data_IF_048710714180
#
_entry.id   IF_048710714180
#
_cell.length_a   1.000
_cell.length_b   1.000
_cell.length_c   1.000
_cell.angle_alpha   90.00
_cell.angle_beta   90.00
_cell.angle_gamma   90.00
#
_symmetry.space_group_name_H-M   'P 1'
#
loop_
_entity.id
_entity.type
_entity.pdbx_description
1 polymer ?
#
# COMPACT_ATOMS: atom_id res chain seq x y z
N UNK A 1 18.43 -33.05 -11.06
CA UNK A 1 18.31 -31.89 -11.54
C UNK A 1 17.37 -30.55 -11.80
N UNK A 2 17.03 -30.31 -10.70
CA UNK A 2 15.50 -29.53 -10.78
C UNK A 2 16.53 -27.92 -9.76
N UNK A 3 16.55 -27.27 -10.44
CA UNK A 3 17.60 -25.57 -10.00
C UNK A 3 16.28 -25.29 -9.03
N UNK A 4 17.05 -24.67 -7.87
CA UNK A 4 15.78 -23.77 -6.73
C UNK A 4 15.40 -22.94 -7.78
N UNK A 5 14.49 -22.34 -7.23
CA UNK A 5 13.72 -21.13 -7.67
C UNK A 5 12.85 -20.94 -6.37
N UNK A 6 14.07 -20.59 -5.74
CA UNK A 6 13.58 -19.63 -3.77
C UNK A 6 14.60 -18.90 -3.86
N UNK A 7 14.66 -17.93 -4.35
CA UNK A 7 15.86 -16.85 -3.35
C UNK A 7 15.47 -16.72 -2.32
N UNK A 8 16.12 -16.51 -1.64
CA UNK A 8 15.70 -16.24 -0.17
C UNK A 8 15.41 -14.67 -0.05
N UNK A 9 14.46 -13.91 -0.26
CA UNK A 9 13.40 -12.80 0.20
C UNK A 9 13.32 -12.74 1.33
N UNK A 10 14.01 -13.00 2.13
CA UNK A 10 13.63 -12.69 3.93
C UNK A 10 13.36 -10.92 3.97
N UNK A 11 12.26 -11.43 3.75
CA UNK A 11 11.33 -10.01 4.27
C UNK A 11 11.89 -9.76 5.65
N UNK A 12 12.81 -9.56 6.54
CA UNK A 12 12.76 -9.26 7.73
C UNK A 12 11.71 -8.45 7.98
N UNK A 13 10.54 -8.67 8.61
CA UNK A 13 10.02 -7.65 9.23
C UNK A 13 10.61 -7.86 10.61
N UNK A 14 11.87 -6.88 10.45
CA UNK A 14 11.95 -5.85 11.82
C UNK A 14 11.15 -5.55 13.23
N UNK A 15 10.74 -6.20 13.29
CA UNK A 15 9.43 -5.57 14.44
C UNK A 15 10.85 -4.81 15.55
N UNK A 16 10.33 -3.54 15.97
CA UNK A 16 10.81 -2.64 17.13
C UNK A 16 11.20 -3.35 17.97
N UNK A 17 12.46 -3.88 18.73
CA UNK A 17 12.82 -4.38 19.62
C UNK A 17 13.06 -3.27 21.02
N UNK A 18 12.54 -3.59 21.94
CA UNK A 18 11.60 -2.74 23.16
C UNK A 18 13.50 -2.14 22.80
N UNK A 19 13.37 -1.05 24.29
CA UNK A 19 12.73 0.00 24.99
C UNK A 19 13.28 1.25 24.35
N UNK A 20 12.52 2.39 24.37
CA UNK A 20 12.86 3.78 22.92
C UNK A 20 14.17 4.27 24.47
N UNK A 21 15.65 4.30 24.27
CA UNK A 21 16.15 5.29 24.03
C UNK A 21 16.08 6.64 23.44
N UNK A 22 16.09 7.81 24.27
CA UNK A 22 15.86 9.30 23.37
C UNK A 22 16.26 9.44 22.36
N UNK A 23 17.92 8.72 22.08
CA UNK A 23 18.72 8.32 21.16
C UNK A 23 18.30 8.00 19.66
N UNK A 24 17.64 7.26 19.87
CA UNK A 24 16.60 6.21 19.16
C UNK A 24 15.56 7.01 18.29
N UNK A 25 14.75 7.84 19.03
CA UNK A 25 13.58 8.63 18.79
C UNK A 25 14.21 9.80 17.65
N UNK A 26 15.22 9.70 17.21
CA UNK A 26 16.05 11.00 16.58
C UNK A 26 17.06 10.58 15.46
N UNK A 27 17.69 8.95 15.85
CA UNK A 27 18.05 7.84 14.73
C UNK A 27 17.13 7.85 13.99
N UNK A 28 16.88 8.02 12.76
CA UNK A 28 16.16 7.00 11.65
C UNK A 28 17.08 6.04 11.36
N UNK A 29 16.65 4.73 11.94
CA UNK A 29 16.98 3.23 11.76
C UNK A 29 17.39 3.10 10.65
N UNK A 30 16.62 3.80 9.53
CA UNK A 30 16.93 3.54 7.78
C UNK A 30 18.10 4.73 7.59
N UNK A 31 18.60 5.49 7.61
CA UNK A 31 19.41 6.35 7.44
C UNK A 31 20.68 6.52 8.19
N UNK A 32 21.48 6.37 8.22
CA UNK A 32 22.89 6.32 8.93
C UNK A 32 23.34 8.18 9.91
N UNK A 33 21.89 8.86 9.79
CA UNK A 33 22.48 10.13 10.43
C UNK A 33 20.76 10.32 11.56
N UNK A 34 21.37 10.85 12.51
CA UNK A 34 20.34 11.39 13.14
C UNK A 34 19.45 12.64 12.20
N UNK A 35 17.91 12.54 13.00
CA UNK A 35 17.00 12.94 12.02
C UNK A 35 17.60 15.13 12.01
N UNK A 36 17.72 15.33 12.94
CA UNK A 36 18.30 16.73 13.56
C UNK A 36 19.40 16.89 12.88
N UNK A 37 20.48 16.17 11.81
CA UNK A 37 21.22 16.23 11.13
C UNK A 37 21.16 17.51 10.10
N UNK A 38 21.99 18.11 9.50
CA UNK A 38 21.76 18.51 8.05
C UNK A 38 20.77 17.95 7.48
N UNK A 39 19.55 18.52 6.80
CA UNK A 39 19.22 18.14 5.08
C UNK A 39 18.27 16.43 5.49
N UNK A 40 18.16 16.01 6.96
CA UNK A 40 17.81 15.21 7.36
C UNK A 40 16.54 14.94 7.22
N UNK A 41 15.84 15.73 7.51
CA UNK A 41 14.41 16.19 7.20
C UNK A 41 13.95 16.05 5.97
N UNK A 42 14.23 15.65 5.02
CA UNK A 42 14.13 15.57 3.45
C UNK A 42 13.36 14.05 3.88
N UNK A 43 13.59 13.39 4.67
CA UNK A 43 13.39 11.65 5.14
C UNK A 43 11.59 12.26 5.07
N UNK A 44 11.32 12.93 5.87
CA UNK A 44 9.49 13.62 6.39
C UNK A 44 8.97 14.11 4.80
N UNK A 45 9.65 14.85 4.29
CA UNK A 45 9.23 15.52 2.98
C UNK A 45 8.83 14.24 1.99
N UNK A 46 9.82 13.60 1.49
CA UNK A 46 9.62 12.28 0.91
C UNK A 46 8.73 11.04 1.19
N UNK A 47 8.36 11.28 3.02
CA UNK A 47 7.12 10.48 3.27
C UNK A 47 5.79 11.08 2.84
N UNK A 48 5.92 12.50 2.70
CA UNK A 48 4.40 12.84 1.62
C UNK A 48 3.97 12.88 0.53
N UNK A 49 5.43 12.45 -0.38
CA UNK A 49 5.32 11.66 -1.61
C UNK A 49 5.11 10.67 -1.56
N UNK A 50 5.95 9.68 -0.84
CA UNK A 50 5.83 8.28 -1.03
C UNK A 50 3.99 7.83 -0.90
N UNK A 51 3.58 8.67 0.04
CA UNK A 51 1.81 8.15 0.58
C UNK A 51 1.19 8.49 -1.10
N UNK A 52 0.99 9.38 -1.38
CA UNK A 52 0.27 8.83 -3.09
C UNK A 52 0.81 8.20 -4.02
N UNK A 53 1.97 7.39 -3.79
CA UNK A 53 2.57 6.50 -4.56
C UNK A 53 2.33 4.91 -3.78
N UNK A 54 2.22 4.86 -2.65
CA UNK A 54 1.67 3.71 -1.69
C UNK A 54 -0.03 3.61 -2.05
N UNK A 55 -0.54 4.28 -2.19
CA UNK A 55 -2.42 4.84 -2.47
C UNK A 55 -2.20 4.38 -3.97
N UNK A 56 -1.31 4.66 -4.85
CA UNK A 56 -1.36 3.82 -6.37
C UNK A 56 -1.09 2.46 -6.22
N UNK A 57 -0.23 1.76 -5.94
CA UNK A 57 -0.06 0.88 -5.69
C UNK A 57 -1.00 0.02 -4.93
N UNK A 58 -1.17 0.12 -3.85
CA UNK A 58 -2.81 -0.41 -3.08
C UNK A 58 -3.88 -0.70 -4.35
N UNK A 59 -4.03 0.78 -4.96
CA UNK A 59 -5.36 0.59 -6.19
C UNK A 59 -4.86 -0.46 -7.25
N UNK A 60 -4.00 -0.60 -7.04
CA UNK A 60 -3.41 -1.64 -8.74
C UNK A 60 -3.56 -2.84 -7.90
N UNK A 61 -3.33 -3.56 -6.86
CA UNK A 61 -3.07 -4.49 -6.22
C UNK A 61 -4.63 -5.18 -5.70
N UNK A 62 -5.61 -4.38 -5.70
CA UNK A 62 -7.00 -4.11 -5.38
C UNK A 62 -7.61 -4.72 -6.49
N UNK A 63 -7.29 -3.68 -7.69
CA UNK A 63 -7.63 -4.45 -9.11
C UNK A 63 -7.51 -5.23 -9.25
N UNK A 64 -6.31 -6.05 -9.43
CA UNK A 64 -5.65 -7.27 -9.56
C UNK A 64 -6.48 -8.27 -8.91
N UNK A 65 -6.66 -8.09 -7.56
CA UNK A 65 -7.49 -8.86 -7.06
C UNK A 65 -8.44 -9.23 -7.10
N UNK A 66 -9.34 -8.28 -7.69
CA UNK A 66 -11.00 -8.16 -8.46
C UNK A 66 -10.53 -9.10 -9.36
N UNK A 67 -9.61 -8.41 -10.66
CA UNK A 67 -10.00 -9.54 -11.82
C UNK A 67 -9.57 -11.19 -11.17
N UNK A 68 -8.57 -11.22 -10.49
CA UNK A 68 -8.67 -12.88 -10.11
C UNK A 68 -9.72 -13.89 -9.81
N UNK A 69 -10.22 -12.51 -8.99
CA UNK A 69 -11.68 -13.12 -8.20
C UNK A 69 -13.41 -13.24 -9.24
N UNK A 70 -12.82 -12.57 -9.94
CA UNK A 70 -14.25 -12.41 -11.08
C UNK A 70 -13.67 -13.64 -12.28
N UNK A 71 -12.04 -13.91 -12.79
CA UNK A 71 -11.80 -15.45 -13.39
C UNK A 71 -11.74 -16.28 -12.62
N UNK A 72 -11.94 -16.61 -11.32
CA UNK A 72 -12.52 -17.71 -10.63
C UNK A 72 -13.75 -17.75 -10.61
N UNK A 73 -14.55 -16.83 -10.46
CA UNK A 73 -16.10 -17.14 -10.33
C UNK A 73 -16.07 -17.42 -12.04
N UNK A 74 -15.71 -16.91 -13.16
CA UNK A 74 -15.99 -17.79 -14.48
C UNK A 74 -15.54 -19.09 -14.85
N UNK A 75 -14.34 -19.15 -13.39
CA UNK A 75 -13.68 -20.96 -14.20
C UNK A 75 -15.03 -21.77 -13.56
N UNK A 76 -15.65 -21.12 -12.28
CA UNK A 76 -16.23 -22.23 -11.59
C UNK A 76 -17.58 -22.20 -12.52
N UNK A 77 -17.60 -21.36 -13.24
CA UNK A 77 -19.82 -21.73 -13.98
C UNK A 77 -19.08 -22.85 -14.68
N UNK A 78 -19.52 -24.03 -14.42
CA UNK A 78 -19.08 -25.59 -15.13
C UNK A 78 -20.29 -26.02 -16.35
N UNK A 79 -20.39 -25.93 -17.79
CA UNK A 79 -20.98 -26.35 -17.90
C UNK A 79 -20.89 -27.86 -18.10
N UNK A 80 -21.77 -28.80 -17.55
CA UNK A 80 -20.93 -29.85 -17.61
C UNK A 80 -22.83 -30.90 -17.85
N UNK A 81 -22.59 -31.90 -18.22
CA UNK A 81 -23.79 -33.16 -19.32
C UNK A 81 -24.37 -33.71 -17.63
N UNK A 82 -25.69 -34.14 -17.87
CA UNK A 82 -26.99 -33.91 -16.96
C UNK A 82 -27.05 -34.88 -15.48
N UNK A 83 -26.20 -35.33 -15.14
CA UNK A 83 -26.84 -36.10 -13.77
C UNK A 83 -25.71 -36.19 -12.87
N UNK A 84 -24.32 -36.03 -12.96
CA UNK A 84 -23.43 -35.81 -12.04
C UNK A 84 -23.42 -34.81 -10.99
N UNK A 85 -24.32 -34.97 -10.34
CA UNK A 85 -23.97 -34.06 -9.22
C UNK A 85 -24.78 -32.23 -9.54
N UNK A 86 -26.21 -32.20 -9.45
CA UNK A 86 -26.69 -31.27 -9.78
C UNK A 86 -26.74 -30.65 -8.15
N UNK A 87 -26.65 -31.20 -7.20
CA UNK A 87 -26.21 -30.15 -5.82
C UNK A 87 -24.74 -30.29 -5.59
N UNK A 88 -23.54 -30.73 -6.19
CA UNK A 88 -22.22 -29.89 -6.48
C UNK A 88 -22.70 -28.89 -7.79
N UNK A 89 -22.80 -28.89 -8.74
CA UNK A 89 -23.53 -27.77 -9.62
C UNK A 89 -23.93 -26.65 -9.07
N UNK A 90 -25.44 -26.60 -8.40
CA UNK A 90 -25.64 -25.52 -7.18
C UNK A 90 -24.73 -25.22 -6.27
N UNK A 91 -23.87 -26.08 -5.51
CA UNK A 91 -22.67 -25.33 -4.76
C UNK A 91 -21.55 -24.50 -5.56
N UNK A 92 -21.13 -24.67 -6.77
CA UNK A 92 -20.22 -24.28 -7.10
C UNK A 92 -20.54 -22.87 -8.18
N UNK A 93 -22.06 -22.77 -8.56
CA UNK A 93 -22.61 -21.65 -8.81
C UNK A 93 -22.60 -20.54 -7.54
N UNK A 94 -23.65 -21.47 -6.60
CA UNK A 94 -23.52 -20.30 -5.53
C UNK A 94 -21.86 -19.79 -4.43
N UNK A 95 -20.93 -20.94 -4.83
CA UNK A 95 -19.43 -20.02 -4.42
C UNK A 95 -18.93 -19.09 -5.96
N UNK A 96 -19.59 -19.19 -6.98
CA UNK A 96 -19.51 -18.11 -8.13
C UNK A 96 -19.84 -16.98 -7.82
N UNK A 97 -21.35 -17.14 -7.44
CA UNK A 97 -21.96 -16.09 -7.04
C UNK A 97 -21.37 -15.12 -5.54
N UNK A 98 -20.89 -15.95 -4.31
CA UNK A 98 -20.42 -15.61 -3.45
C UNK A 98 -18.75 -14.81 -4.06
N UNK A 99 -18.31 -15.21 -5.11
CA UNK A 99 -17.27 -15.04 -5.31
C UNK A 99 -17.41 -12.88 -6.29
N UNK A 100 -18.03 -13.35 -6.90
CA UNK A 100 -18.50 -11.80 -7.45
C UNK A 100 -18.83 -11.11 -6.31
N UNK A 101 -19.91 -11.77 -5.67
CA UNK A 101 -20.15 -10.27 -4.41
C UNK A 101 -18.88 -9.89 -3.28
N UNK A 102 -18.15 -10.77 -3.45
CA UNK A 102 -16.95 -10.45 -2.61
C UNK A 102 -16.38 -9.03 -3.24
N UNK A 103 -16.02 -9.65 -4.53
CA UNK A 103 -15.09 -8.82 -5.86
C UNK A 103 -15.92 -7.55 -5.58
N UNK A 104 -17.33 -7.23 -5.88
CA UNK A 104 -18.09 -6.25 -5.80
C UNK A 104 -17.93 -5.16 -4.62
N UNK A 105 -17.90 -5.91 -3.34
CA UNK A 105 -17.74 -5.74 -2.06
C UNK A 105 -16.71 -4.56 -2.24
N UNK A 106 -15.30 -5.45 -2.42
CA UNK A 106 -14.21 -4.69 -2.47
C UNK A 106 -14.31 -3.35 -3.38
N UNK A 107 -14.75 -3.51 -4.63
CA UNK A 107 -14.96 -2.74 -5.80
C UNK A 107 -15.70 -1.16 -4.71
N UNK A 108 -16.81 -1.13 -4.72
CA UNK A 108 -18.00 -0.52 -3.73
C UNK A 108 -17.13 0.41 -2.74
N UNK A 109 -16.41 -0.76 -1.55
CA UNK A 109 -16.17 -0.28 -0.35
C UNK A 109 -14.72 -0.10 0.22
N UNK A 110 -14.01 -0.28 -0.79
CA UNK A 110 -12.81 -0.43 -0.08
C UNK A 110 -11.91 0.16 -1.44
N UNK A 111 -12.18 0.51 -3.17
CA UNK A 111 -11.40 0.56 -4.36
C UNK A 111 -12.35 2.32 -4.15
N UNK A 112 -13.49 2.36 -4.57
CA UNK A 112 -13.74 3.48 -4.29
C UNK A 112 -13.47 4.62 -3.10
N UNK A 113 -13.30 3.95 -1.97
CA UNK A 113 -13.41 4.77 -1.01
C UNK A 113 -11.83 5.41 -0.89
N UNK A 114 -10.82 4.32 -1.10
CA UNK A 114 -9.69 4.88 -1.58
C UNK A 114 -9.03 5.56 -2.58
N UNK A 115 -9.96 5.58 -3.74
CA UNK A 115 -9.88 6.35 -4.73
C UNK A 115 -10.26 8.08 -4.16
N UNK A 116 -11.32 7.97 -3.93
CA UNK A 116 -11.96 8.96 -2.66
C UNK A 116 -11.02 9.74 -1.89
N UNK A 117 -10.52 9.13 -0.94
CA UNK A 117 -9.24 9.22 -0.39
C UNK A 117 -7.72 9.57 -0.83
N UNK A 118 -7.46 9.22 -2.05
CA UNK A 118 -6.41 9.56 -2.67
C UNK A 118 -6.03 10.95 -3.39
N UNK A 119 -7.56 10.94 -3.47
CA UNK A 119 -8.39 12.25 -4.21
C UNK A 119 -8.50 13.56 -3.59
N UNK A 120 -8.73 13.09 -2.40
CA UNK A 120 -8.99 14.30 -1.17
C UNK A 120 -7.67 14.48 -0.47
N UNK A 121 -6.77 13.81 -0.14
CA UNK A 121 -5.42 13.57 0.55
C UNK A 121 -4.17 13.83 -0.67
N UNK A 122 -4.42 13.76 -1.62
CA UNK A 122 -3.43 13.77 -2.73
C UNK A 122 -3.27 14.26 -4.09
N UNK A 123 -4.86 13.78 -4.44
CA UNK A 123 -4.89 14.59 -5.91
C UNK A 123 -4.53 16.36 -6.05
N UNK A 124 -4.46 16.55 -7.51
CA UNK A 124 -3.93 17.82 -7.50
C UNK A 124 -4.73 19.66 -6.73
N UNK A 125 -4.68 19.53 -5.80
CA UNK A 125 -5.08 20.83 -5.14
C UNK A 125 -3.26 20.59 -4.76
N UNK A 126 -2.89 21.80 -5.83
CA UNK A 126 -2.13 22.70 -5.34
C UNK A 126 -1.66 22.41 -3.81
N UNK A 127 -2.50 22.74 -2.68
CA UNK A 127 -2.05 21.80 -1.40
C UNK A 127 -1.09 21.23 -0.80
N UNK A 128 -1.14 20.01 -1.82
CA UNK A 128 -0.21 18.61 -1.17
C UNK A 128 1.17 19.31 -1.39
N UNK A 129 1.41 19.20 -2.75
CA UNK A 129 2.54 19.80 -3.43
C UNK A 129 3.24 21.09 -2.93
N UNK A 130 2.24 22.38 -2.39
CA UNK A 130 2.52 23.35 -1.53
C UNK A 130 3.02 22.91 -0.15
N UNK A 131 1.90 22.29 0.58
CA UNK A 131 2.69 21.99 1.68
C UNK A 131 3.89 21.04 2.05
N UNK A 132 3.85 20.51 1.26
CA UNK A 132 5.31 19.49 0.96
C UNK A 132 6.62 20.50 0.63
N UNK A 133 6.43 21.42 0.13
CA UNK A 133 7.19 22.55 -0.30
C UNK A 133 7.00 24.00 0.85
N UNK A 134 6.19 23.87 1.17
CA UNK A 134 6.37 25.06 2.82
C UNK A 134 6.62 24.29 4.26
N UNK A 135 6.33 22.78 3.86
CA UNK A 135 7.26 22.01 5.10
C UNK A 135 8.79 22.34 4.54
N UNK A 136 9.33 21.68 3.18
CA UNK A 136 10.50 22.05 3.11
C UNK A 136 11.28 23.81 3.66
N UNK A 137 10.42 24.40 3.02
CA UNK A 137 11.00 26.16 3.33
C UNK A 137 11.09 26.57 4.99
N UNK A 138 9.97 25.87 5.68
CA UNK A 138 10.15 25.95 7.74
C UNK A 138 11.38 25.25 7.70
N UNK A 139 11.58 23.93 7.36
CA UNK A 139 12.64 23.17 8.11
C UNK A 139 13.98 23.83 7.04
N UNK A 140 14.20 24.46 6.10
CA UNK A 140 15.68 25.67 5.74
C UNK A 140 15.40 26.52 6.39
N UNK A 141 14.66 27.47 7.09
CA UNK A 141 13.91 28.45 7.46
C UNK A 141 14.67 28.23 8.66
N UNK A 142 14.19 26.85 9.66
CA UNK A 142 14.56 26.71 11.12
C UNK A 142 15.98 26.24 11.16
N UNK A 143 16.15 25.27 10.44
CA UNK A 143 17.50 24.94 10.19
C UNK A 143 18.94 26.09 9.74
N UNK A 144 18.88 26.80 8.84
CA UNK A 144 19.14 28.15 8.50
C UNK A 144 20.34 28.22 9.53
N UNK A 145 19.95 28.53 10.59
CA UNK A 145 21.02 29.30 11.29
C UNK A 145 21.67 28.20 12.29
N UNK A 146 21.53 27.72 12.70
CA UNK A 146 22.13 25.97 12.99
C UNK A 146 22.84 25.53 11.77
N UNK A 147 22.98 25.96 11.09
CA UNK A 147 24.17 25.32 10.24
C UNK A 147 25.30 26.43 9.93
N UNK A 148 24.85 27.53 9.99
CA UNK A 148 25.80 28.88 9.63
C UNK A 148 26.75 29.14 11.29
N UNK A 149 26.43 28.35 12.11
CA UNK A 149 26.90 28.59 13.61
C UNK A 149 28.33 27.56 13.35
#
# INVERSE_FOLDING_TARGET
>A
MLLDIYGPYEVQCILPQSPTTPERVLSNPYYGKSFCEPDQYKVAINRCEDGFTSCELALEMLKDLVNELERCSKSLQLKTNRVVWLESVKAIEKLAERTDDIADNIKKNVIDELVNYKKFSYDKSFRHVKTAKEFENDFKKVQKPWVEL
#
